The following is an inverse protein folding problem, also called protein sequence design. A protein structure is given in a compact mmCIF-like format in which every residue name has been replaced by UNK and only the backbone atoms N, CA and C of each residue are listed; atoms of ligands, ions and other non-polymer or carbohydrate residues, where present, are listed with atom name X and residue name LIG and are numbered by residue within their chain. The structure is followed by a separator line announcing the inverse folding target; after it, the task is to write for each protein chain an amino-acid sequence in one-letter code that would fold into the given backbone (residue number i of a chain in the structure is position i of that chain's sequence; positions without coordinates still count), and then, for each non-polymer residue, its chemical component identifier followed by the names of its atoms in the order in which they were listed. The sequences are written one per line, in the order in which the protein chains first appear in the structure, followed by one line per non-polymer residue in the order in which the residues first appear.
data_IF_307243243793
#
_entry.id   IF_307243243793
#
_cell.length_a   1.000
_cell.length_b   1.000
_cell.length_c   1.000
_cell.angle_alpha   90.00
_cell.angle_beta   90.00
_cell.angle_gamma   90.00
#
_symmetry.space_group_name_H-M   'P 1'
#
loop_
_entity.id
_entity.type
_entity.pdbx_description
1 polymer ?
#
# COMPACT_ATOMS: atom_id res chain seq x y z
N UNK A 1 45.97 3.66 -29.09
CA UNK A 1 45.61 5.31 -29.75
C UNK A 1 43.95 5.11 -30.00
N UNK A 2 43.68 4.32 -30.72
CA UNK A 2 41.88 4.36 -31.04
C UNK A 2 41.16 4.79 -30.22
N UNK A 3 41.41 4.16 -29.40
CA UNK A 3 40.16 3.77 -28.08
C UNK A 3 40.06 5.05 -27.35
N UNK A 4 40.90 6.18 -26.85
CA UNK A 4 41.14 7.43 -26.08
C UNK A 4 40.76 8.74 -26.61
N UNK A 5 40.34 9.03 -28.15
CA UNK A 5 39.82 9.82 -28.99
C UNK A 5 38.84 9.74 -28.78
N UNK A 6 37.67 8.23 -29.08
CA UNK A 6 36.19 8.35 -28.56
C UNK A 6 35.46 9.13 -27.18
N UNK A 7 36.50 8.45 -26.11
CA UNK A 7 35.89 9.53 -25.01
C UNK A 7 36.11 10.52 -24.85
N UNK A 8 37.26 11.42 -25.74
CA UNK A 8 36.93 13.01 -25.92
C UNK A 8 35.99 13.40 -26.83
N UNK A 9 35.60 13.21 -27.57
CA UNK A 9 34.21 13.52 -28.38
C UNK A 9 32.88 13.03 -28.12
N UNK A 10 33.04 12.52 -27.50
CA UNK A 10 31.96 11.75 -26.54
C UNK A 10 31.11 13.40 -25.76
N UNK A 11 32.32 13.62 -24.95
CA UNK A 11 32.35 14.29 -23.66
C UNK A 11 31.63 16.10 -24.18
N UNK A 12 32.13 16.13 -25.46
CA UNK A 12 31.77 17.74 -26.30
C UNK A 12 29.88 18.01 -26.49
N UNK A 13 29.69 16.19 -26.93
CA UNK A 13 28.27 16.20 -26.98
C UNK A 13 27.60 16.15 -25.84
N UNK A 14 27.81 15.49 -24.44
CA UNK A 14 27.18 16.17 -23.37
C UNK A 14 26.62 17.04 -22.46
N UNK A 15 26.81 18.03 -22.78
CA UNK A 15 26.64 19.47 -22.01
C UNK A 15 24.94 19.73 -22.63
N UNK A 16 24.83 19.35 -23.43
CA UNK A 16 23.28 19.73 -23.98
C UNK A 16 22.43 18.40 -24.47
N UNK A 17 22.29 17.32 -23.38
CA UNK A 17 21.87 15.84 -23.92
C UNK A 17 20.56 15.90 -23.49
N UNK A 18 20.20 16.64 -22.25
CA UNK A 18 18.74 17.00 -21.80
C UNK A 18 18.12 18.60 -22.20
N UNK A 19 17.56 19.06 -21.75
CA UNK A 19 16.69 20.33 -22.24
C UNK A 19 15.82 20.82 -20.75
N UNK A 20 16.17 21.50 -20.14
CA UNK A 20 15.51 22.51 -18.99
C UNK A 20 14.36 22.54 -19.17
N UNK A 21 13.52 23.14 -20.09
CA UNK A 21 12.39 23.79 -20.87
C UNK A 21 11.21 22.67 -20.97
N UNK A 22 11.66 21.59 -21.10
CA UNK A 22 11.08 20.14 -21.35
C UNK A 22 10.60 19.57 -20.17
N UNK A 23 9.10 18.99 -20.30
CA UNK A 23 8.83 18.03 -19.01
C UNK A 23 9.59 16.61 -18.82
N UNK A 24 10.50 16.59 -17.49
CA UNK A 24 11.10 15.61 -17.16
C UNK A 24 10.32 14.42 -16.20
N UNK A 25 10.38 13.30 -17.00
CA UNK A 25 9.71 12.12 -15.99
C UNK A 25 10.99 10.79 -15.58
N UNK A 26 11.20 11.27 -14.60
CA UNK A 26 12.21 10.25 -13.68
C UNK A 26 11.65 8.85 -13.41
N UNK A 27 12.52 7.94 -13.69
CA UNK A 27 12.03 6.16 -13.33
C UNK A 27 13.27 6.26 -12.85
N UNK A 28 13.56 5.94 -11.33
CA UNK A 28 14.48 5.37 -11.05
C UNK A 28 14.47 4.48 -9.98
N UNK A 29 14.89 3.09 -9.54
CA UNK A 29 14.71 1.94 -8.82
C UNK A 29 15.77 0.96 -9.76
N UNK A 30 15.70 -0.61 -8.72
CA UNK A 30 15.87 -1.66 -9.24
C UNK A 30 15.62 -2.44 -10.13
N UNK A 31 15.97 -2.90 -11.16
CA UNK A 31 15.29 -3.87 -12.19
C UNK A 31 14.60 -4.99 -11.82
N UNK A 32 13.27 -5.06 -11.60
CA UNK A 32 12.67 -6.85 -11.45
C UNK A 32 11.34 -6.69 -11.96
N UNK A 33 10.84 -7.63 -12.53
CA UNK A 33 10.12 -8.22 -13.50
C UNK A 33 8.30 -6.93 -12.78
N UNK A 34 7.92 -7.61 -11.43
CA UNK A 34 6.95 -6.51 -11.22
C UNK A 34 6.80 -4.87 -11.18
N UNK A 35 8.44 -4.44 -11.53
CA UNK A 35 8.53 -3.05 -11.38
C UNK A 35 8.23 -2.62 -12.62
N UNK A 36 7.64 -3.55 -14.01
CA UNK A 36 7.28 -2.96 -15.22
C UNK A 36 7.84 -2.02 -16.11
N UNK A 37 9.37 -1.57 -15.68
CA UNK A 37 10.21 -0.81 -16.26
C UNK A 37 9.76 -0.74 -18.66
N UNK A 38 9.74 -1.89 -18.34
CA UNK A 38 9.32 -1.77 -20.31
C UNK A 38 7.97 -1.47 -20.48
N UNK A 39 7.13 -0.83 -19.76
CA UNK A 39 5.80 -0.50 -19.96
C UNK A 39 5.54 0.16 -20.76
N UNK A 40 6.43 1.52 -20.62
CA UNK A 40 6.64 2.88 -21.24
C UNK A 40 6.70 2.18 -22.99
N UNK A 41 7.39 1.31 -23.18
CA UNK A 41 7.72 0.96 -24.75
C UNK A 41 6.94 -0.36 -25.24
N UNK A 42 5.62 -0.46 -24.52
CA UNK A 42 4.83 -1.36 -25.35
C UNK A 42 4.13 -0.91 -26.21
N UNK A 43 3.99 0.70 -26.29
CA UNK A 43 3.50 1.90 -27.56
C UNK A 43 4.84 2.63 -28.11
N UNK A 44 5.55 1.69 -29.27
CA UNK A 44 6.81 2.44 -29.17
C UNK A 44 6.65 4.03 -30.26
N UNK A 45 5.24 3.82 -30.83
CA UNK A 45 5.16 4.96 -31.73
C UNK A 45 4.12 6.10 -31.08
N UNK A 46 3.54 5.55 -30.12
CA UNK A 46 2.79 6.50 -29.36
C UNK A 46 3.75 7.01 -28.42
N UNK A 47 4.89 6.55 -27.80
CA UNK A 47 6.08 7.20 -27.05
C UNK A 47 6.99 7.96 -27.87
N UNK A 48 7.17 7.75 -28.59
CA UNK A 48 7.58 8.61 -30.16
C UNK A 48 7.39 9.77 -30.69
N UNK A 49 5.05 9.55 -30.69
CA UNK A 49 4.91 11.10 -30.49
C UNK A 49 4.84 12.44 -29.51
N UNK A 50 4.82 11.23 -28.27
CA UNK A 50 4.78 11.88 -27.00
C UNK A 50 6.06 12.86 -27.10
N UNK A 51 7.41 12.01 -27.19
CA UNK A 51 8.74 12.83 -27.17
C UNK A 51 9.28 13.67 -27.81
N UNK A 52 8.47 13.62 -29.23
CA UNK A 52 8.64 14.41 -30.15
C UNK A 52 7.69 15.52 -30.13
N UNK A 53 6.43 15.54 -29.53
CA UNK A 53 5.41 16.83 -30.03
C UNK A 53 5.92 18.10 -30.28
N UNK A 54 5.71 19.12 -30.78
CA UNK A 54 6.39 20.38 -31.43
C UNK A 54 6.28 21.26 -30.21
N UNK A 55 5.13 20.95 -29.55
CA UNK A 55 5.02 21.93 -28.14
C UNK A 55 4.84 21.17 -27.17
N UNK A 56 4.58 19.93 -26.72
CA UNK A 56 4.75 19.61 -25.28
C UNK A 56 5.73 18.11 -25.44
N UNK A 57 7.02 18.45 -25.90
CA UNK A 57 7.25 17.20 -25.66
C UNK A 57 7.75 16.94 -24.21
N UNK A 58 8.61 15.70 -24.12
CA UNK A 58 8.49 14.93 -22.92
C UNK A 58 9.91 14.69 -22.69
N UNK A 59 10.59 13.94 -21.81
CA UNK A 59 12.21 13.40 -21.91
C UNK A 59 11.85 12.42 -20.55
N UNK A 60 12.46 11.03 -20.30
CA UNK A 60 12.34 10.39 -19.89
C UNK A 60 14.09 10.33 -18.86
N UNK A 61 14.40 9.81 -17.66
CA UNK A 61 15.54 9.26 -17.39
C UNK A 61 15.13 8.21 -16.65
N UNK A 62 15.77 7.20 -17.28
CA UNK A 62 15.69 5.68 -16.49
C UNK A 62 17.24 5.85 -15.59
N UNK A 63 16.81 5.54 -14.68
CA UNK A 63 18.32 5.08 -13.69
C UNK A 63 17.78 3.91 -12.76
N UNK A 64 18.66 2.76 -12.57
CA UNK A 64 18.87 1.76 -11.95
C UNK A 64 20.14 0.92 -11.88
N UNK A 65 19.78 -0.47 -11.22
CA UNK A 65 20.58 -1.29 -11.13
C UNK A 65 20.10 -2.58 -11.54
N UNK A 66 20.75 -3.20 -12.36
CA UNK A 66 20.25 -4.23 -13.30
C UNK A 66 20.94 -5.92 -11.93
N UNK A 67 20.31 -6.44 -11.98
CA UNK A 67 21.54 -7.79 -11.17
C UNK A 67 21.42 -8.62 -12.07
N UNK A 68 22.97 -8.86 -12.23
CA UNK A 68 23.50 -9.85 -13.53
C UNK A 68 22.97 -10.78 -14.03
N UNK A 69 22.51 -11.71 -12.52
CA UNK A 69 21.80 -12.98 -12.39
C UNK A 69 20.54 -13.00 -13.42
N UNK A 70 19.38 -11.46 -13.35
CA UNK A 70 18.21 -11.92 -13.57
C UNK A 70 17.49 -11.78 -14.77
N UNK A 71 16.93 -12.71 -15.35
CA UNK A 71 16.38 -12.81 -17.29
C UNK A 71 16.04 -11.43 -17.37
N UNK A 72 14.77 -11.03 -16.76
CA UNK A 72 14.10 -9.82 -16.94
C UNK A 72 15.09 -8.12 -17.23
N UNK A 73 16.45 -8.58 -16.39
CA UNK A 73 17.56 -7.36 -16.54
C UNK A 73 17.42 -7.39 -18.31
N UNK A 74 18.00 -9.03 -19.01
CA UNK A 74 18.14 -8.50 -20.11
C UNK A 74 17.26 -8.17 -21.61
N UNK A 75 15.79 -8.12 -20.93
CA UNK A 75 14.67 -7.69 -22.04
C UNK A 75 14.51 -6.20 -21.45
N UNK A 76 14.92 -5.47 -20.67
CA UNK A 76 15.56 -3.93 -20.54
C UNK A 76 16.30 -3.71 -21.05
N UNK A 77 17.45 -4.23 -20.61
CA UNK A 77 18.91 -4.45 -21.59
C UNK A 77 18.79 -4.23 -22.95
N UNK A 78 17.84 -5.18 -23.63
CA UNK A 78 17.30 -5.13 -24.56
C UNK A 78 16.42 -3.84 -25.14
N UNK A 79 15.49 -3.73 -24.60
CA UNK A 79 15.48 -2.18 -24.98
C UNK A 79 16.04 -0.59 -24.29
N UNK A 80 17.20 -0.78 -23.67
CA UNK A 80 18.19 0.16 -23.89
C UNK A 80 19.04 0.28 -24.94
N UNK A 81 19.17 -1.07 -25.76
CA UNK A 81 20.27 -0.94 -26.48
C UNK A 81 19.20 -0.44 -27.98
N UNK A 82 17.86 -1.02 -27.93
CA UNK A 82 16.91 -0.26 -28.72
C UNK A 82 16.67 1.23 -28.75
N UNK A 83 16.63 1.67 -28.25
CA UNK A 83 16.56 3.21 -27.72
C UNK A 83 18.26 4.34 -28.65
N UNK A 84 19.20 3.39 -27.54
CA UNK A 84 20.36 4.00 -28.33
C UNK A 84 20.82 3.55 -29.30
N UNK A 85 19.71 3.08 -30.62
CA UNK A 85 20.05 2.79 -31.68
C UNK A 85 18.99 3.89 -32.92
N UNK A 86 17.78 4.45 -31.68
CA UNK A 86 16.40 5.13 -32.16
C UNK A 86 16.82 6.54 -32.84
N UNK A 87 16.97 7.24 -33.68
CA UNK A 87 16.71 8.26 -33.68
C UNK A 87 15.82 9.41 -32.99
N UNK A 88 14.32 8.61 -32.92
CA UNK A 88 13.74 9.70 -32.51
C UNK A 88 13.44 9.32 -31.23
N UNK A 89 13.97 8.40 -30.27
CA UNK A 89 14.00 8.93 -28.73
C UNK A 89 15.37 9.06 -28.34
N UNK A 90 16.51 9.12 -29.04
CA UNK A 90 17.81 9.70 -28.62
C UNK A 90 17.89 11.22 -28.25
N UNK A 91 18.46 11.39 -27.19
CA UNK A 91 18.54 12.27 -26.56
C UNK A 91 17.01 13.10 -25.76
N UNK A 92 15.94 11.91 -25.35
CA UNK A 92 14.78 12.37 -25.26
C UNK A 92 14.35 11.31 -24.22
N UNK A 93 15.26 9.94 -24.24
CA UNK A 93 14.87 8.90 -22.72
C UNK A 93 16.62 8.73 -23.00
N UNK A 94 16.86 8.88 -21.76
CA UNK A 94 18.27 8.68 -21.32
C UNK A 94 18.26 7.56 -20.31
N UNK A 95 19.17 7.05 -20.06
CA UNK A 95 19.58 6.30 -19.15
C UNK A 95 20.69 6.53 -18.62
N UNK A 96 20.43 6.32 -16.92
CA UNK A 96 21.81 6.66 -15.95
C UNK A 96 22.30 5.31 -15.12
N UNK A 97 23.45 5.08 -15.46
CA UNK A 97 23.94 3.66 -15.01
C UNK A 97 23.99 4.25 -13.19
N UNK A 98 24.98 3.10 -12.75
CA UNK A 98 25.15 3.31 -11.63
C UNK A 98 24.23 3.89 -10.04
N UNK A 99 22.88 3.96 -10.64
CA UNK A 99 22.00 4.68 -9.45
C UNK A 99 22.25 4.42 -8.17
N UNK A 100 22.51 4.96 -7.13
CA UNK A 100 23.26 5.27 -5.17
C UNK A 100 22.09 6.97 -5.41
N UNK A 101 23.03 6.94 -3.83
CA UNK A 101 22.05 8.13 -3.46
C UNK A 101 22.12 9.53 -3.90
N UNK A 102 23.55 9.50 -4.44
CA UNK A 102 23.98 10.59 -5.20
C UNK A 102 23.03 10.37 -6.55
N UNK A 103 22.42 10.21 -7.47
CA UNK A 103 21.85 10.08 -8.26
C UNK A 103 20.88 10.18 -7.79
N UNK A 104 20.29 9.36 -6.99
CA UNK A 104 18.70 10.15 -6.31
C UNK A 104 18.47 10.56 -5.90
N UNK A 105 19.43 11.70 -5.38
CA UNK A 105 19.08 13.28 -4.79
C UNK A 105 19.30 14.14 -6.31
N UNK A 106 20.10 13.75 -7.10
CA UNK A 106 19.78 15.13 -8.32
C UNK A 106 18.12 14.49 -9.31
N UNK A 107 18.26 13.32 -9.33
CA UNK A 107 16.97 13.16 -9.82
C UNK A 107 15.59 13.40 -9.23
N UNK A 108 15.31 13.33 -7.74
CA UNK A 108 14.24 13.92 -7.32
C UNK A 108 14.57 15.16 -7.37
N UNK A 109 15.29 15.98 -7.22
CA UNK A 109 15.76 17.80 -7.57
C UNK A 109 15.20 17.92 -8.96
N UNK A 110 15.48 17.32 -9.47
CA UNK A 110 15.65 17.60 -10.97
C UNK A 110 14.26 16.92 -11.86
N UNK A 111 13.92 16.18 -11.66
CA UNK A 111 12.56 15.64 -12.80
C UNK A 111 10.92 16.40 -12.04
N UNK A 112 10.43 16.34 -13.02
CA UNK A 112 8.78 17.28 -12.47
C UNK A 112 8.14 15.98 -11.70
N UNK A 113 8.03 15.23 -12.85
CA UNK A 113 7.40 13.57 -12.48
C UNK A 113 8.71 12.66 -12.16
N UNK A 114 8.19 11.84 -10.99
CA UNK A 114 8.27 10.55 -10.32
C UNK A 114 7.44 9.59 -10.54
N UNK A 115 7.81 8.65 -11.86
CA UNK A 115 7.04 7.75 -12.21
C UNK A 115 7.02 6.37 -11.62
N UNK A 116 6.15 5.90 -10.99
CA UNK A 116 6.28 4.60 -10.50
C UNK A 116 5.06 3.27 -10.88
N UNK A 117 5.44 2.38 -11.76
CA UNK A 117 4.43 1.59 -12.35
C UNK A 117 4.45 -0.41 -11.69
N UNK A 118 4.62 -0.45 -10.76
CA UNK A 118 4.41 -1.72 -10.18
C UNK A 118 3.18 -2.01 -10.15
N UNK A 119 3.45 -3.70 -9.91
CA UNK A 119 2.15 -4.96 -10.50
C UNK A 119 1.59 -4.40 -9.12
N UNK A 120 0.05 -4.73 -9.48
CA UNK A 120 -0.28 -4.63 -7.83
C UNK A 120 -0.56 -6.21 -7.83
N UNK A 121 -0.60 -6.53 -6.43
CA UNK A 121 -0.45 -5.93 -5.37
C UNK A 121 1.08 -5.99 -4.59
N UNK A 122 2.13 -6.22 -5.31
CA UNK A 122 3.41 -6.53 -5.08
C UNK A 122 4.34 -5.67 -4.18
N UNK A 123 3.38 -4.17 -4.75
CA UNK A 123 4.34 -3.02 -3.88
C UNK A 123 3.93 -2.78 -2.43
N UNK A 124 4.40 -3.28 -1.77
CA UNK A 124 4.15 -3.30 0.12
C UNK A 124 3.77 -1.88 0.25
N UNK A 125 5.16 -0.61 -0.14
CA UNK A 125 4.96 0.52 0.19
C UNK A 125 5.62 1.54 -0.86
N UNK A 126 7.07 2.13 -1.17
CA UNK A 126 7.45 2.54 -2.50
C UNK A 126 8.06 3.53 -1.67
N UNK A 127 9.15 4.29 -1.11
CA UNK A 127 9.85 5.31 -0.59
C UNK A 127 10.36 6.22 -1.28
N UNK A 128 10.65 6.42 -2.78
CA UNK A 128 11.39 6.79 -3.62
C UNK A 128 10.35 8.17 -3.86
N UNK A 129 9.01 8.01 -4.29
CA UNK A 129 7.95 8.46 -4.34
C UNK A 129 7.69 9.44 -3.24
N UNK A 130 7.68 9.65 -2.06
CA UNK A 130 7.77 9.82 -0.67
C UNK A 130 8.33 11.02 -0.48
N UNK A 131 10.09 10.72 -1.20
CA UNK A 131 11.27 11.63 -1.19
C UNK A 131 10.99 12.63 -2.38
N UNK A 132 10.88 12.40 -3.65
CA UNK A 132 10.37 12.90 -4.44
C UNK A 132 9.39 14.03 -4.02
N UNK A 133 8.36 13.65 -3.72
CA UNK A 133 7.29 14.82 -3.24
C UNK A 133 7.89 16.08 -2.42
N UNK A 134 8.68 15.41 -1.75
CA UNK A 134 9.27 16.78 -0.64
C UNK A 134 10.40 17.69 -1.40
N UNK A 135 10.68 17.15 -2.50
CA UNK A 135 11.14 18.23 -3.59
C UNK A 135 10.38 18.74 -4.62
N UNK A 136 9.05 18.61 -4.51
CA UNK A 136 7.74 19.03 -5.89
C UNK A 136 7.77 18.53 -6.90
N UNK A 137 8.56 17.24 -6.88
CA UNK A 137 8.72 16.39 -7.81
C UNK A 137 7.10 15.56 -7.53
N UNK A 138 6.01 15.60 -8.64
CA UNK A 138 4.97 15.43 -8.82
C UNK A 138 5.11 13.22 -8.67
N UNK A 139 3.84 13.02 -8.07
CA UNK A 139 3.90 11.92 -8.59
C UNK A 139 2.86 11.35 -9.74
N UNK A 140 3.52 10.54 -10.45
CA UNK A 140 2.28 9.42 -11.25
C UNK A 140 2.67 7.88 -11.29
N UNK A 141 1.64 7.19 -10.48
CA UNK A 141 2.30 6.26 -9.76
C UNK A 141 0.84 5.16 -9.57
N UNK A 142 0.78 3.81 -10.51
CA UNK A 142 -0.14 2.87 -9.92
C UNK A 142 -0.28 2.69 -8.43
N UNK A 143 -1.91 2.89 -8.09
CA UNK A 143 -2.50 2.91 -6.92
C UNK A 143 -2.39 1.54 -5.97
N UNK A 144 -0.70 1.32 -5.49
CA UNK A 144 -0.44 0.01 -4.92
C UNK A 144 0.48 0.92 -3.91
N UNK A 145 0.76 -0.08 -2.68
CA UNK A 145 1.69 0.59 -2.01
C UNK A 145 1.24 2.09 -0.93
N UNK A 146 2.57 2.83 -0.78
CA UNK A 146 2.43 3.72 -0.05
C UNK A 146 1.40 4.76 -0.91
N UNK A 147 1.47 4.49 -2.68
CA UNK A 147 0.32 5.80 -3.32
C UNK A 147 -1.00 5.77 -2.53
N UNK A 148 -1.31 3.95 -2.70
CA UNK A 148 -2.98 4.31 -2.07
C UNK A 148 -3.30 4.76 -1.56
N UNK A 149 -2.47 4.80 -0.31
CA UNK A 149 -2.56 5.69 0.86
C UNK A 149 -2.58 7.09 0.76
N UNK A 150 -1.50 7.48 -0.40
CA UNK A 150 -1.14 9.11 -0.36
C UNK A 150 -1.85 10.08 -1.27
N UNK A 151 -2.68 9.15 -1.99
CA UNK A 151 -2.98 9.83 -3.47
C UNK A 151 -4.90 10.41 -3.03
N UNK A 152 -4.92 11.66 -3.30
CA UNK A 152 -6.33 12.51 -3.11
C UNK A 152 -6.85 12.72 -4.39
N UNK A 153 -6.14 12.66 -5.40
CA UNK A 153 -7.04 12.83 -6.73
C UNK A 153 -6.32 14.57 -6.90
N UNK A 154 -6.05 15.30 -5.85
CA UNK A 154 -4.82 16.56 -6.56
C UNK A 154 -3.63 16.61 -6.13
N UNK A 155 -3.24 15.52 -5.58
CA UNK A 155 -1.51 15.62 -5.23
C UNK A 155 -0.78 14.52 -6.42
N UNK A 156 -1.53 14.51 -7.47
CA UNK A 156 -0.69 13.89 -8.36
C UNK A 156 -1.66 13.39 -9.52
N UNK A 157 -1.02 12.02 -9.98
CA UNK A 157 -1.59 11.00 -10.95
C UNK A 157 -1.29 9.37 -10.47
N UNK A 158 -2.60 9.25 -11.19
CA UNK A 158 -2.77 7.39 -10.88
C UNK A 158 -2.68 7.15 -11.98
N UNK A 159 -2.11 5.81 -12.41
CA UNK A 159 -2.00 5.02 -13.62
C UNK A 159 -3.23 3.94 -13.07
N UNK A 160 -4.49 3.78 -14.14
CA UNK A 160 -5.11 2.85 -14.14
C UNK A 160 -6.21 3.26 -13.24
N UNK A 161 -7.14 2.31 -13.11
CA UNK A 161 -7.92 2.25 -12.13
C UNK A 161 -8.34 1.31 -10.80
N UNK A 162 -9.04 1.20 -9.88
CA UNK A 162 -9.01 0.25 -8.90
C UNK A 162 -9.12 -0.92 -9.44
N UNK A 163 -9.64 -1.44 -10.68
CA UNK A 163 -9.74 -3.15 -11.43
C UNK A 163 -8.70 -4.16 -10.40
N UNK A 164 -9.81 -5.10 -9.92
CA UNK A 164 -8.93 -6.18 -9.94
C UNK A 164 -8.50 -7.18 -10.98
N UNK A 165 -7.60 -8.02 -11.56
CA UNK A 165 -7.13 -8.84 -11.86
C UNK A 165 -7.14 -9.61 -11.41
N UNK A 166 -7.51 -10.93 -12.30
CA UNK A 166 -6.75 -12.27 -12.12
C UNK A 166 -5.51 -12.88 -11.69
N UNK A 167 -4.97 -13.77 -11.48
CA UNK A 167 -3.23 -14.31 -11.59
C UNK A 167 -2.85 -14.96 -12.28
N UNK A 168 -3.73 -15.25 -13.42
CA UNK A 168 -3.51 -15.95 -14.93
C UNK A 168 -3.37 -15.09 -15.65
N UNK A 169 -2.74 -15.60 -16.59
CA UNK A 169 -1.75 -14.97 -17.88
C UNK A 169 -2.73 -13.88 -19.31
N UNK A 170 -3.85 -14.17 -19.22
CA UNK A 170 -4.61 -13.82 -19.64
C UNK A 170 -5.16 -12.19 -18.87
N UNK A 171 -5.55 -12.63 -17.64
CA UNK A 171 -5.84 -11.39 -16.75
C UNK A 171 -4.55 -10.47 -16.14
N UNK A 172 -3.39 -10.82 -16.36
CA UNK A 172 -1.91 -9.90 -16.22
C UNK A 172 -1.76 -9.11 -17.33
N UNK A 173 -2.09 -10.15 -18.50
CA UNK A 173 -2.02 -8.88 -19.79
C UNK A 173 -2.92 -8.39 -19.89
N UNK A 174 -4.35 -8.43 -19.20
CA UNK A 174 -5.46 -7.38 -19.58
C UNK A 174 -4.64 -6.18 -18.53
N UNK A 175 -4.49 -6.54 -18.17
CA UNK A 175 -3.88 -5.54 -16.86
C UNK A 175 -2.38 -4.67 -17.28
N UNK A 176 -1.78 -5.42 -17.95
CA UNK A 176 -0.44 -4.31 -18.28
C UNK A 176 -1.32 -3.78 -20.21
N UNK A 177 -1.90 -3.92 -20.82
CA UNK A 177 -2.69 -3.74 -22.10
C UNK A 177 -3.62 -2.44 -21.04
N UNK A 178 -4.11 -2.40 -20.36
CA UNK A 178 -5.36 -1.27 -19.40
C UNK A 178 -4.14 -0.03 -18.58
N UNK A 179 -3.05 -0.47 -18.07
CA UNK A 179 -1.79 0.15 -17.51
C UNK A 179 -1.85 1.03 -18.52
N UNK A 180 -1.06 0.48 -19.26
CA UNK A 180 -0.26 1.28 -20.55
C UNK A 180 -1.00 2.35 -21.25
N UNK A 181 -2.20 1.84 -21.66
CA UNK A 181 -3.32 3.08 -22.13
C UNK A 181 -3.17 3.96 -20.97
N UNK A 182 -3.55 3.75 -19.99
CA UNK A 182 -3.85 4.83 -19.12
C UNK A 182 -2.68 5.92 -18.48
N UNK A 183 -1.65 5.40 -18.84
CA UNK A 183 -0.12 5.90 -19.02
C UNK A 183 -0.38 6.51 -19.65
N UNK A 184 -0.27 6.70 -21.18
CA UNK A 184 -0.20 7.19 -22.48
C UNK A 184 -1.23 8.29 -22.73
N UNK A 185 -2.05 7.93 -21.95
CA UNK A 185 -3.86 9.25 -21.52
C UNK A 185 -3.37 9.87 -21.02
N UNK A 186 -2.79 9.27 -19.70
CA UNK A 186 -2.50 10.53 -18.41
C UNK A 186 -1.61 11.35 -18.79
N UNK A 187 -1.02 11.21 -19.60
CA UNK A 187 0.47 11.71 -19.99
C UNK A 187 0.17 13.26 -21.29
N UNK A 188 -0.56 12.33 -22.56
CA UNK A 188 -1.02 13.16 -23.34
C UNK A 188 -2.10 14.02 -23.18
N UNK A 189 -2.98 13.61 -22.30
CA UNK A 189 -4.14 14.63 -21.74
C UNK A 189 -4.25 15.42 -20.83
N UNK A 190 -3.48 15.27 -19.81
CA UNK A 190 -3.34 15.47 -18.88
C UNK A 190 -2.30 16.23 -18.54
N UNK A 191 -1.34 15.59 -17.95
CA UNK A 191 0.04 15.76 -17.47
C UNK A 191 0.69 16.88 -18.50
N UNK A 192 1.22 16.50 -19.65
CA UNK A 192 1.81 17.69 -20.69
C UNK A 192 0.87 18.24 -21.01
N UNK A 193 -0.52 18.60 -21.10
CA UNK A 193 -0.96 20.01 -21.11
C UNK A 193 -1.06 20.76 -19.95
N UNK A 194 -0.82 20.63 -18.90
CA UNK A 194 -1.03 20.88 -17.41
C UNK A 194 0.42 21.45 -17.28
N UNK A 195 1.22 21.06 -18.37
CA UNK A 195 2.78 21.61 -17.51
C UNK A 195 3.06 22.36 -18.34
N UNK A 196 2.45 22.67 -19.71
CA UNK A 196 2.84 23.54 -20.88
C UNK A 196 1.70 24.38 -20.96
N UNK A 197 0.96 24.46 -20.84
CA UNK A 197 -0.38 25.37 -21.29
C UNK A 197 -1.06 26.19 -19.58
N UNK A 198 -0.97 25.17 -18.41
CA UNK A 198 -1.06 26.04 -17.51
C UNK A 198 -0.47 26.27 -16.12
N UNK A 199 0.36 26.81 -16.25
CA UNK A 199 1.80 26.65 -15.25
C UNK A 199 1.06 27.10 -13.60
N UNK A 200 -0.05 27.87 -13.25
CA UNK A 200 -0.85 28.11 -12.45
C UNK A 200 -1.55 26.51 -11.65
N UNK A 201 -2.31 25.60 -12.45
CA UNK A 201 -2.81 24.46 -11.83
C UNK A 201 -1.47 23.20 -12.13
N UNK A 202 -0.51 24.01 -13.06
CA UNK A 202 0.75 22.58 -12.37
C UNK A 202 1.27 23.00 -11.14
N UNK A 203 1.59 24.66 -10.77
CA UNK A 203 2.20 24.80 -9.54
C UNK A 203 1.18 24.56 -8.10
N UNK A 204 -0.26 24.53 -8.13
CA UNK A 204 -1.11 23.90 -6.89
C UNK A 204 -1.25 22.51 -7.13
N UNK A 205 -0.81 21.68 -8.18
CA UNK A 205 -0.47 20.52 -7.75
C UNK A 205 0.93 20.12 -7.24
N UNK A 206 1.99 20.75 -7.53
CA UNK A 206 3.00 21.04 -6.61
C UNK A 206 3.11 20.93 -5.00
N UNK A 207 2.30 22.16 -5.19
CA UNK A 207 1.87 22.39 -3.81
C UNK A 207 1.18 21.76 -2.79
N UNK A 208 0.01 21.31 -3.63
CA UNK A 208 -0.74 19.64 -3.46
C UNK A 208 -0.33 18.70 -2.91
N UNK A 209 0.78 18.00 -3.71
CA UNK A 209 1.93 17.03 -3.16
C UNK A 209 2.16 17.64 -1.92
N UNK A 210 3.55 18.46 -1.63
CA UNK A 210 4.12 18.54 -0.72
C UNK A 210 3.13 18.93 0.64
N UNK A 211 2.31 19.63 0.09
CA UNK A 211 1.22 19.83 1.53
C UNK A 211 0.88 18.27 1.97
N UNK A 212 -0.01 17.55 1.46
CA UNK A 212 -0.76 15.96 1.20
C UNK A 212 0.33 15.04 2.01
N UNK A 213 1.64 14.93 1.48
CA UNK A 213 2.51 13.71 1.81
C UNK A 213 3.64 14.11 2.69
N UNK A 214 4.08 15.50 2.81
CA UNK A 214 5.12 15.83 3.94
C UNK A 214 4.55 15.39 5.22
N UNK A 215 3.31 15.76 5.68
CA UNK A 215 3.02 15.47 7.42
C UNK A 215 2.90 13.81 7.33
N UNK A 216 2.22 13.11 6.53
CA UNK A 216 2.09 11.80 6.55
C UNK A 216 3.67 10.96 6.69
N UNK A 217 4.41 11.07 5.39
CA UNK A 217 5.45 10.07 5.02
C UNK A 217 6.78 10.95 5.49
N UNK A 218 7.12 11.49 7.15
CA UNK A 218 7.65 11.43 7.96
C UNK A 218 8.38 10.16 8.65
N UNK A 219 9.61 10.15 8.26
CA UNK A 219 10.52 9.04 9.53
C UNK A 219 10.08 9.41 10.82
N UNK A 220 9.95 10.42 11.01
CA UNK A 220 10.07 11.14 12.57
C UNK A 220 8.57 11.28 12.65
N UNK A 221 7.74 10.80 11.92
CA UNK A 221 6.49 10.37 12.50
C UNK A 221 6.34 8.83 12.84
N UNK A 222 6.90 8.15 11.58
CA UNK A 222 7.05 6.67 11.94
C UNK A 222 7.60 6.33 13.15
N UNK A 223 9.02 6.85 13.38
CA UNK A 223 9.47 6.49 14.52
C UNK A 223 8.84 7.04 15.85
N UNK A 224 8.18 7.89 15.89
CA UNK A 224 6.86 8.32 17.35
C UNK A 224 6.10 7.20 17.29
N UNK A 225 5.34 6.56 16.46
CA UNK A 225 4.24 5.87 15.92
C UNK A 225 4.95 4.80 16.70
N UNK A 226 6.04 4.32 15.91
CA UNK A 226 6.95 2.24 16.58
C UNK A 226 7.09 2.73 18.24
N UNK A 227 7.84 3.70 18.09
CA UNK A 227 8.20 4.08 19.93
C UNK A 227 7.02 3.98 20.86
N UNK A 228 5.47 4.69 20.45
CA UNK A 228 4.27 4.78 21.18
C UNK A 228 3.26 3.44 21.17
N UNK A 229 3.48 3.34 20.24
CA UNK A 229 2.24 2.13 20.24
C UNK A 229 3.28 0.61 20.42
N UNK A 230 4.02 0.13 20.00
CA UNK A 230 4.97 -0.66 20.28
C UNK A 230 6.14 -1.33 21.38
N UNK A 231 7.14 -0.41 21.19
CA UNK A 231 8.27 0.01 21.68
C UNK A 231 7.85 -0.31 23.11
N UNK A 232 7.04 1.11 23.75
CA UNK A 232 7.20 1.65 24.67
C UNK A 232 5.98 0.62 25.82
N UNK A 233 5.09 0.19 24.95
CA UNK A 233 4.13 -0.68 25.68
C UNK A 233 4.52 -1.68 25.57
N UNK A 234 5.52 -2.46 25.40
CA UNK A 234 6.09 -3.97 25.44
C UNK A 234 7.40 -3.51 26.22
N UNK A 235 7.65 -2.64 26.19
CA UNK A 235 9.11 -2.49 27.29
C UNK A 235 8.32 -2.67 28.78
N UNK A 236 6.86 -1.41 29.16
CA UNK A 236 6.66 -1.46 30.23
C UNK A 236 5.89 -3.23 30.37
N UNK A 237 5.17 -3.44 29.54
CA UNK A 237 4.82 -5.40 30.32
C UNK A 237 5.33 -5.95 30.32
N UNK A 238 6.76 -5.77 29.57
CA UNK A 238 8.13 -7.24 30.07
C UNK A 238 8.83 -6.63 31.49
N UNK A 239 8.48 -5.47 31.70
CA UNK A 239 9.13 -5.01 33.10
C UNK A 239 8.01 -5.70 34.11
N UNK A 240 6.69 -5.76 33.88
CA UNK A 240 5.43 -5.86 34.54
C UNK A 240 5.54 -7.61 34.77
N UNK A 241 5.88 -7.93 33.87
CA UNK A 241 5.72 -9.64 33.97
C UNK A 241 7.00 -10.11 34.07
N UNK A 242 8.41 -9.78 34.20
CA UNK A 242 9.78 -9.64 35.01
C UNK A 242 9.28 -9.61 36.81
N UNK A 243 8.44 -8.77 36.99
CA UNK A 243 8.31 -8.18 38.70
C UNK A 243 7.95 -9.11 39.38
N UNK A 244 7.92 -9.36 40.67
CA UNK A 244 7.59 -10.07 41.93
C UNK A 244 8.08 -11.58 41.69
N UNK A 245 9.70 -11.88 40.75
CA UNK A 245 9.93 -12.98 40.80
C UNK A 245 8.93 -13.86 39.31
N UNK A 246 8.36 -13.14 38.25
CA UNK A 246 7.55 -13.71 37.27
C UNK A 246 6.28 -14.23 37.81
N UNK A 247 5.78 -13.93 38.73
CA UNK A 247 4.52 -14.18 39.64
C UNK A 247 3.44 -13.79 38.48
N UNK A 248 3.03 -12.52 37.86
CA UNK A 248 2.26 -12.68 36.80
C UNK A 248 2.13 -13.49 35.26
N UNK A 249 3.21 -13.51 35.07
CA UNK A 249 3.85 -14.10 33.72
C UNK A 249 3.72 -15.92 34.16
N UNK A 250 3.70 -16.43 35.36
CA UNK A 250 3.91 -17.76 35.76
C UNK A 250 1.92 -17.80 35.98
N UNK A 251 1.47 -17.07 35.94
CA UNK A 251 0.00 -17.48 36.36
C UNK A 251 -0.70 -17.19 34.71
N UNK A 252 -0.05 -16.52 33.98
CA UNK A 252 -0.19 -15.74 32.95
C UNK A 252 -0.08 -17.17 32.00
N UNK A 253 0.51 -18.00 31.94
CA UNK A 253 1.31 -19.03 31.10
C UNK A 253 0.68 -20.32 31.61
N UNK A 254 0.17 -20.80 33.23
CA UNK A 254 -0.61 -21.44 33.95
C UNK A 254 -2.30 -21.42 33.18
N UNK A 255 -2.92 -19.57 33.44
CA UNK A 255 -3.96 -19.64 32.74
C UNK A 255 -4.38 -20.04 31.05
N UNK A 256 -3.26 -19.85 30.23
CA UNK A 256 -3.30 -19.98 29.01
C UNK A 256 -3.28 -21.60 28.40
N UNK A 257 -2.40 -22.44 29.54
CA UNK A 257 -2.43 -24.05 29.43
C UNK A 257 -3.94 -24.41 29.56
N UNK A 258 -4.37 -23.66 31.02
CA UNK A 258 -5.39 -24.52 31.42
C UNK A 258 -6.62 -24.25 30.20
N UNK A 259 -7.12 -22.86 29.62
CA UNK A 259 -7.97 -22.56 28.34
C UNK A 259 -7.74 -23.08 27.67
N UNK A 260 -6.15 -23.51 27.02
CA UNK A 260 -5.78 -24.44 25.81
C UNK A 260 -6.70 -25.93 26.14
N UNK A 261 -6.66 -26.68 27.16
CA UNK A 261 -7.26 -27.51 27.48
C UNK A 261 -8.83 -27.64 27.47
N UNK A 262 -9.29 -26.69 27.96
CA UNK A 262 -10.85 -26.79 28.02
C UNK A 262 -11.71 -26.13 26.96
N UNK A 263 -11.12 -24.80 25.86
CA UNK A 263 -11.71 -24.76 24.59
C UNK A 263 -12.26 -25.41 23.91
N UNK A 264 -12.02 -26.71 23.59
CA UNK A 264 -12.91 -27.43 23.13
C UNK A 264 -14.51 -27.86 23.59
N UNK A 265 -14.74 -27.44 24.83
CA UNK A 265 -15.93 -27.74 25.48
C UNK A 265 -16.69 -26.00 24.79
N UNK A 266 -16.47 -25.48 24.73
CA UNK A 266 -16.58 -24.11 24.58
C UNK A 266 -17.93 -23.74 23.43
N UNK A 267 -19.35 -23.68 23.33
CA UNK A 267 -19.87 -24.13 22.48
C UNK A 267 -20.98 -22.57 22.14
N UNK A 268 -20.98 -21.88 20.98
CA UNK A 268 -21.69 -20.74 20.82
C UNK A 268 -22.75 -21.04 19.61
N UNK A 269 -24.06 -20.34 20.12
CA UNK A 269 -25.10 -20.24 19.25
C UNK A 269 -25.84 -18.71 19.46
N UNK A 270 -25.65 -18.50 18.10
CA UNK A 270 -26.33 -17.05 17.44
C UNK A 270 -27.78 -17.20 16.70
N UNK A 271 -28.83 -16.50 16.71
CA UNK A 271 -29.34 -16.33 16.59
C UNK A 271 -30.03 -14.58 15.59
N UNK A 272 -29.31 -14.30 14.53
CA UNK A 272 -28.89 -13.01 13.77
C UNK A 272 -29.85 -12.67 12.84
N UNK A 273 -31.27 -12.17 12.48
CA UNK A 273 -32.08 -11.79 11.86
C UNK A 273 -31.38 -10.43 11.17
N UNK A 274 -31.59 -10.52 9.72
CA UNK A 274 -31.45 -9.95 8.53
C UNK A 274 -32.21 -8.93 9.03
N UNK A 275 -32.46 -7.24 9.08
CA UNK A 275 -33.00 -6.15 8.96
C UNK A 275 -32.24 -5.16 8.25
N UNK A 276 -33.46 -4.49 7.36
CA UNK A 276 -32.77 -3.06 6.92
C UNK A 276 -33.05 -2.12 7.45
N UNK A 277 -31.36 -1.39 7.80
CA UNK A 277 -30.87 -0.15 8.61
C UNK A 277 -30.19 0.65 7.59
N UNK A 278 -30.26 2.28 8.43
CA UNK A 278 -30.06 3.26 8.31
C UNK A 278 -28.75 3.50 9.27
N UNK A 279 -27.95 3.90 8.17
CA UNK A 279 -26.60 4.46 8.89
C UNK A 279 -27.11 5.01 10.62
N UNK A 280 -26.18 4.32 11.52
CA UNK A 280 -26.27 5.38 12.91
C UNK A 280 -27.75 4.39 13.42
N UNK A 281 -28.38 3.46 12.37
CA UNK A 281 -28.91 2.55 13.03
C UNK A 281 -28.69 1.25 14.04
N UNK A 282 -29.31 0.83 14.73
CA UNK A 282 -28.78 -0.35 15.82
C UNK A 282 -29.55 -1.68 16.21
N UNK A 283 -28.93 -2.65 15.78
CA UNK A 283 -29.27 -3.57 15.79
C UNK A 283 -29.22 -4.66 17.27
N UNK A 284 -30.08 -5.16 18.05
CA UNK A 284 -30.00 -6.03 19.29
C UNK A 284 -29.36 -7.48 18.70
N UNK A 285 -27.67 -7.87 18.98
CA UNK A 285 -27.84 -9.07 19.40
C UNK A 285 -27.73 -9.59 20.29
N UNK A 286 -28.50 -11.32 20.14
CA UNK A 286 -28.29 -11.86 21.22
C UNK A 286 -27.50 -13.18 20.75
N UNK A 287 -26.51 -14.04 21.54
CA UNK A 287 -26.43 -15.49 21.73
C UNK A 287 -26.21 -15.82 23.14
N UNK A 288 -26.47 -17.30 23.09
CA UNK A 288 -26.35 -18.15 23.88
C UNK A 288 -24.87 -19.34 23.77
N UNK A 289 -24.26 -19.08 25.13
CA UNK A 289 -23.01 -19.48 25.26
C UNK A 289 -22.99 -21.00 26.23
N UNK A 290 -22.36 -21.79 26.03
CA UNK A 290 -21.98 -22.91 26.92
C UNK A 290 -20.58 -22.76 27.35
N UNK A 291 -19.58 -22.50 28.01
CA UNK A 291 -18.34 -22.13 28.62
C UNK A 291 -17.89 -23.78 29.28
N UNK A 292 -18.47 -24.86 29.14
CA UNK A 292 -17.90 -25.64 29.82
C UNK A 292 -17.31 -25.62 30.89
N UNK A 293 -16.03 -25.70 32.05
CA UNK A 293 -15.29 -25.39 32.82
C UNK A 293 -15.49 -23.87 33.21
N UNK A 294 -15.17 -23.26 31.52
CA UNK A 294 -14.61 -21.57 31.79
C UNK A 294 -15.60 -21.09 33.11
N UNK A 295 -14.72 -19.74 33.10
CA UNK A 295 -15.28 -18.76 34.07
C UNK A 295 -16.27 -17.94 32.80
N UNK A 296 -17.29 -17.00 33.19
CA UNK A 296 -17.80 -16.31 32.20
C UNK A 296 -16.42 -14.72 32.00
N UNK A 297 -15.88 -14.51 33.15
CA UNK A 297 -15.02 -13.96 33.33
C UNK A 297 -13.21 -13.57 32.43
N UNK A 298 -13.61 -15.42 31.88
CA UNK A 298 -12.36 -15.65 30.99
C UNK A 298 -12.47 -16.01 29.71
N UNK A 299 -13.59 -15.39 29.12
CA UNK A 299 -14.63 -15.31 28.03
C UNK A 299 -15.29 -14.04 26.99
N UNK A 300 -14.57 -13.77 26.54
CA UNK A 300 -15.06 -12.41 25.76
C UNK A 300 -16.17 -13.09 24.28
N UNK A 301 -17.73 -12.31 24.64
CA UNK A 301 -18.35 -12.57 23.70
C UNK A 301 -18.30 -11.54 22.79
N UNK A 302 -18.45 -11.57 21.68
CA UNK A 302 -18.46 -10.02 20.53
C UNK A 302 -19.21 -10.56 19.23
N UNK A 303 -20.26 -9.45 19.41
CA UNK A 303 -20.70 -9.34 17.73
C UNK A 303 -19.35 -8.32 17.32
N UNK A 304 -19.56 -9.29 15.50
CA UNK A 304 -18.69 -9.11 14.49
C UNK A 304 -19.35 -8.45 13.40
N UNK A 305 -19.16 -7.57 12.79
CA UNK A 305 -19.79 -6.55 11.96
C UNK A 305 -18.91 -6.55 10.99
N UNK A 306 -19.05 -7.08 10.14
CA UNK A 306 -17.78 -7.07 8.71
C UNK A 306 -18.64 -6.36 7.38
N UNK A 307 -17.60 -5.65 7.03
CA UNK A 307 -17.67 -4.88 5.25
C UNK A 307 -16.98 -5.53 4.37
N UNK A 308 -17.26 -6.08 3.60
CA UNK A 308 -16.12 -6.24 2.88
C UNK A 308 -15.88 -5.21 1.79
N UNK A 309 -14.98 -4.31 1.35
CA UNK A 309 -15.15 -3.34 0.04
C UNK A 309 -14.92 -3.62 -1.12
N UNK A 310 -14.94 -3.57 -2.12
CA UNK A 310 -14.99 -3.75 -3.34
C UNK A 310 -13.20 -3.94 -3.65
N UNK A 311 -12.18 -4.11 -2.25
CA UNK A 311 -11.12 -4.49 -2.54
C UNK A 311 -10.69 -5.48 -1.64
N UNK A 312 -11.67 -6.13 -1.13
CA UNK A 312 -11.15 -7.57 -0.91
C UNK A 312 -10.91 -7.30 0.48
N UNK A 313 -10.52 -5.92 1.19
CA UNK A 313 -10.48 -5.35 2.65
C UNK A 313 -12.14 -5.73 3.13
N UNK A 314 -11.67 -6.38 4.57
CA UNK A 314 -12.94 -6.33 5.02
C UNK A 314 -12.57 -5.70 6.39
N UNK A 315 -13.22 -4.68 6.58
CA UNK A 315 -13.86 -3.45 7.70
C UNK A 315 -14.40 -3.88 8.65
N UNK A 316 -13.96 -4.23 9.72
CA UNK A 316 -14.24 -5.09 10.98
C UNK A 316 -14.52 -4.50 12.02
N UNK A 317 -15.60 -4.39 12.69
CA UNK A 317 -16.15 -3.99 14.47
C UNK A 317 -17.00 -4.88 14.77
N UNK A 318 -16.22 -4.33 16.55
CA UNK A 318 -16.44 -5.62 17.25
C UNK A 318 -17.10 -5.23 18.65
N UNK A 319 -18.10 -5.40 19.16
CA UNK A 319 -19.28 -4.97 19.96
C UNK A 319 -19.47 -5.94 21.18
N UNK A 320 -18.83 -6.31 22.51
CA UNK A 320 -18.70 -6.96 23.32
C UNK A 320 -20.26 -6.83 23.93
N UNK A 321 -20.64 -8.27 23.89
CA UNK A 321 -22.06 -8.68 24.17
C UNK A 321 -21.78 -8.84 25.78
N UNK A 322 -23.22 -8.33 26.65
CA UNK A 322 -22.92 -8.30 28.17
C UNK A 322 -23.69 -9.30 28.26
N UNK A 323 -23.35 -10.21 29.67
CA UNK A 323 -24.59 -11.61 30.25
C UNK A 323 -25.86 -10.75 31.13
N UNK A 324 -27.08 -11.51 29.71
CA UNK A 324 -28.53 -11.30 29.97
C UNK A 324 -29.20 -11.75 31.53
N UNK A 325 -28.24 -13.49 31.12
CA UNK A 325 -29.28 -14.26 31.69
C UNK A 325 -28.02 -15.71 32.53
N UNK A 326 -28.95 -16.46 32.88
CA UNK A 326 -28.28 -17.89 33.32
C UNK A 326 -29.49 -18.85 32.79
N UNK A 327 -29.37 -19.89 31.77
CA UNK A 327 -30.85 -20.41 31.57
C UNK A 327 -30.35 -22.11 32.84
N UNK A 328 -31.59 -22.30 32.57
CA UNK A 328 -31.39 -24.13 33.68
C UNK A 328 -30.62 -25.11 33.28
N UNK A 329 -30.44 -25.08 32.00
CA UNK A 329 -29.88 -26.39 30.96
C UNK A 329 -28.01 -25.66 31.23
N UNK A 330 -27.52 -24.80 31.59
CA UNK A 330 -26.41 -24.33 31.81
C UNK A 330 -26.03 -23.43 30.82
N UNK A 331 -26.84 -23.20 30.00
CA UNK A 331 -26.42 -21.74 29.07
C UNK A 331 -26.28 -20.18 29.16
N UNK A 332 -25.70 -19.90 28.95
CA UNK A 332 -25.49 -18.39 29.50
C UNK A 332 -25.94 -17.50 28.13
N UNK A 333 -26.73 -16.28 29.26
CA UNK A 333 -27.24 -15.44 28.00
C UNK A 333 -26.43 -14.46 27.65
N UNK A 334 -26.57 -13.70 26.58
CA UNK A 334 -25.51 -12.69 26.10
C UNK A 334 -26.23 -11.32 24.91
N UNK A 335 -26.44 -10.44 25.44
CA UNK A 335 -26.62 -9.20 24.34
C UNK A 335 -26.00 -8.18 24.33
N UNK A 336 -26.07 -7.66 23.54
CA UNK A 336 -25.56 -6.44 22.93
C UNK A 336 -26.03 -5.48 21.83
N UNK A 337 -26.08 -4.35 21.64
CA UNK A 337 -26.45 -3.11 20.39
C UNK A 337 -25.12 -3.06 19.64
N UNK A 338 -25.41 -3.32 18.54
CA UNK A 338 -24.49 -3.04 17.50
C UNK A 338 -24.92 -1.96 16.29
N UNK A 339 -23.89 -0.67 16.43
CA UNK A 339 -24.73 0.12 15.51
C UNK A 339 -24.14 0.07 14.59
N UNK A 340 -24.90 0.52 12.70
CA UNK A 340 -24.08 0.48 11.59
C UNK A 340 -23.59 1.54 11.26
N UNK A 341 -22.14 1.54 11.12
CA UNK A 341 -21.40 2.79 10.87
C UNK A 341 -21.55 3.65 10.21
N UNK A 342 -21.95 2.92 8.77
CA UNK A 342 -21.74 3.37 7.50
C UNK A 342 -22.72 2.66 6.41
N UNK A 343 -23.01 3.13 5.47
CA UNK A 343 -23.83 2.86 4.34
C UNK A 343 -23.05 1.13 3.77
N UNK A 344 -23.61 -0.08 3.67
CA UNK A 344 -23.20 -0.53 2.68
C UNK A 344 -23.79 -2.25 3.10
N UNK A 345 -23.72 -3.15 2.21
CA UNK A 345 -24.09 -5.04 2.75
C UNK A 345 -23.12 -5.18 3.98
N UNK A 346 -23.59 -5.73 4.58
CA UNK A 346 -22.70 -6.32 6.20
C UNK A 346 -22.96 -7.57 6.54
N UNK A 347 -22.01 -8.36 6.67
CA UNK A 347 -22.13 -9.89 7.09
C UNK A 347 -21.69 -9.60 8.84
N UNK A 348 -22.73 -10.21 9.87
CA UNK A 348 -22.97 -10.22 11.07
C UNK A 348 -22.64 -11.53 12.05
N UNK A 349 -21.97 -11.65 12.42
CA UNK A 349 -21.36 -13.20 13.14
C UNK A 349 -20.74 -13.01 14.69
N UNK A 350 -21.59 -13.82 15.50
CA UNK A 350 -20.82 -13.85 17.05
C UNK A 350 -19.83 -14.74 16.96
N UNK A 351 -18.62 -13.84 17.81
CA UNK A 351 -17.80 -15.03 18.45
C UNK A 351 -17.35 -15.28 19.46
N UNK A 352 -16.62 -16.21 20.38
CA UNK A 352 -15.73 -15.85 21.43
C UNK A 352 -14.34 -16.27 21.40
N UNK A 353 -14.00 -15.82 22.13
CA UNK A 353 -12.84 -15.26 22.59
C UNK A 353 -11.56 -15.84 23.87
N UNK A 354 -10.98 -16.44 24.73
CA UNK A 354 -10.49 -16.00 25.65
C UNK A 354 -9.80 -14.63 26.07
N UNK A 355 -10.09 -14.53 27.17
CA UNK A 355 -9.99 -13.06 27.40
C UNK A 355 -8.96 -13.15 28.93
N UNK A 356 -8.72 -12.11 28.93
CA UNK A 356 -8.00 -11.39 30.27
C UNK A 356 -7.19 -10.27 29.83
N UNK A 357 -7.33 -9.14 30.84
CA UNK A 357 -7.07 -7.74 31.35
C UNK A 357 -5.07 -8.09 30.70
N UNK A 358 -4.97 -8.52 30.90
CA UNK A 358 -3.07 -8.89 30.67
C UNK A 358 -2.69 -9.30 29.44
N UNK A 359 -3.34 -9.84 28.44
CA UNK A 359 -3.24 -10.04 27.16
C UNK A 359 -2.40 -9.25 26.92
N UNK A 360 -1.02 -9.87 26.05
CA UNK A 360 -0.63 -8.19 24.79
C UNK A 360 -1.63 -8.25 24.11
N UNK A 361 -2.38 -9.11 23.49
CA UNK A 361 -3.20 -8.96 22.10
C UNK A 361 -4.69 -9.60 22.63
N UNK A 362 -5.48 -9.69 21.80
CA UNK A 362 -7.07 -10.16 22.07
C UNK A 362 -6.99 -11.66 21.76
N UNK A 363 -6.17 -11.77 20.47
CA UNK A 363 -5.71 -12.89 19.91
C UNK A 363 -4.62 -13.56 20.14
N UNK A 364 -3.95 -13.26 21.34
CA UNK A 364 -3.13 -14.43 21.69
C UNK A 364 -2.58 -15.86 21.66
N UNK A 365 -3.85 -16.33 22.11
CA UNK A 365 -4.11 -17.88 22.16
C UNK A 365 -4.39 -18.64 21.02
N UNK A 366 -4.88 -17.32 19.77
CA UNK A 366 -5.22 -18.18 18.55
C UNK A 366 -6.44 -19.08 18.50
N UNK A 367 -7.39 -18.75 19.91
CA UNK A 367 -8.47 -19.96 19.70
C UNK A 367 -10.00 -18.66 19.29
N UNK A 368 -10.90 -18.98 19.32
CA UNK A 368 -11.85 -18.59 18.98
C UNK A 368 -12.63 -19.88 18.49
N UNK A 369 -14.63 -19.34 18.82
CA UNK A 369 -15.74 -19.90 18.42
C UNK A 369 -16.30 -19.27 17.66
N UNK A 370 -17.65 -19.31 16.53
CA UNK A 370 -17.90 -18.47 15.82
C UNK A 370 -19.26 -19.28 15.63
N UNK A 371 -20.30 -18.51 15.57
CA UNK A 371 -21.40 -18.73 15.45
C UNK A 371 -22.41 -17.98 14.65
#
# INVERSE_FOLDING_TARGET
MHRQNQRNNTVTSSEHVLREDVLTIGFARRFATYKRATMLFKDLERLKRIVNDAKRPVQFIFAGKAHPADNPGKEFIQALYRFSQDPDLKGKVVFLEDYDMNVAKHLVQGCDIWLNNPRRPLEASGTSGEKASLNGCINFSILDGWWREAFDGTNGWAIGDETEYGSDDASLKAQDDNDAQSLYDTLEFDIAPRYYDDRHAWLETVRRNIHTVAPQFSMQRQVIDYVNTLYVPAQTRGDRMRGANFAEAKALAAWKQTVRGSWNDVRLEANLEGEALHVGGTVTVKAKAWLGTEQPANVLIQAVLARPDSHGQTAVWHTPLAVTGSRDDGWLEYSGVVTIPESGEFQIGVRALPYRDDLAHPLELSLLRWA
#
